data_IF_145184357340
#
_entry.id   IF_145184357340
#
_cell.length_a   1.000
_cell.length_b   1.000
_cell.length_c   1.000
_cell.angle_alpha   90.00
_cell.angle_beta   90.00
_cell.angle_gamma   90.00
#
_symmetry.space_group_name_H-M   'P 1'
#
loop_
_entity.id
_entity.type
_entity.pdbx_description
1 polymer ?
#
# COMPACT_ATOMS: atom_id res chain seq x y z
N UNK A 1 -15.44 20.22 7.80
CA UNK A 1 -14.94 20.82 6.58
C UNK A 1 -13.57 20.04 6.67
N UNK A 2 -13.12 19.30 5.53
CA UNK A 2 -12.15 19.44 5.18
C UNK A 2 -11.56 19.86 4.65
N UNK A 3 -9.89 20.35 5.35
CA UNK A 3 -9.21 20.91 5.15
C UNK A 3 -8.58 21.20 3.53
N UNK A 4 -8.72 21.58 2.40
CA UNK A 4 -7.69 21.52 1.53
C UNK A 4 -6.24 21.93 1.54
N UNK A 5 -5.59 21.66 1.48
CA UNK A 5 -4.35 22.34 1.81
C UNK A 5 -3.66 23.06 0.10
N UNK A 6 -3.38 24.14 0.42
CA UNK A 6 -2.90 24.88 -0.73
C UNK A 6 -1.76 23.90 -1.26
N UNK A 7 -1.28 24.10 -2.59
CA UNK A 7 -0.68 23.56 -3.09
C UNK A 7 0.61 23.99 -3.29
N UNK A 8 1.68 23.33 -3.62
CA UNK A 8 3.15 24.24 -3.26
C UNK A 8 3.39 24.51 -4.55
N UNK A 9 4.25 25.34 -4.62
CA UNK A 9 5.07 26.43 -6.00
C UNK A 9 6.22 25.25 -6.31
N UNK A 10 6.36 25.42 -7.54
CA UNK A 10 7.47 24.63 -7.85
C UNK A 10 8.88 24.71 -7.07
N UNK A 11 9.29 25.73 -6.46
CA UNK A 11 10.42 25.57 -5.65
C UNK A 11 10.19 24.65 -4.21
N UNK A 12 8.80 25.02 -3.69
CA UNK A 12 8.23 24.04 -2.48
C UNK A 12 8.49 22.91 -3.00
N UNK A 13 7.93 22.34 -4.16
CA UNK A 13 7.97 21.26 -4.34
C UNK A 13 9.51 20.49 -4.49
N UNK A 14 10.18 21.06 -5.78
CA UNK A 14 11.89 20.61 -5.14
C UNK A 14 12.42 20.63 -3.73
N UNK A 15 12.22 21.79 -2.93
CA UNK A 15 12.47 21.38 -1.00
C UNK A 15 11.94 20.47 -0.36
N UNK A 16 10.55 19.86 -1.36
CA UNK A 16 10.18 19.23 0.13
C UNK A 16 10.32 17.41 -0.85
N UNK A 17 10.82 17.45 -2.45
CA UNK A 17 11.16 16.05 -2.83
C UNK A 17 12.82 15.74 -2.27
N UNK A 18 13.62 16.85 -1.77
CA UNK A 18 14.95 17.29 -1.30
C UNK A 18 15.07 17.00 -0.13
N UNK A 19 14.12 17.19 0.96
CA UNK A 19 13.35 16.97 2.36
C UNK A 19 13.16 15.46 2.65
N UNK A 20 12.34 14.69 1.50
CA UNK A 20 11.77 13.42 1.92
C UNK A 20 13.22 12.58 1.32
N UNK A 21 13.99 12.77 0.88
CA UNK A 21 15.26 11.82 0.05
C UNK A 21 16.17 11.82 1.73
N UNK A 22 16.64 13.13 1.76
CA UNK A 22 17.49 12.98 2.87
C UNK A 22 17.22 12.67 4.29
N UNK A 23 15.75 12.54 4.08
CA UNK A 23 15.35 11.71 5.46
C UNK A 23 14.89 10.50 5.25
N UNK A 24 14.87 9.58 4.06
CA UNK A 24 15.41 8.57 3.33
C UNK A 24 16.22 8.18 3.53
N UNK A 25 17.60 8.81 3.39
CA UNK A 25 18.64 8.71 3.75
C UNK A 25 18.87 8.11 4.71
N UNK A 26 18.74 9.13 5.87
CA UNK A 26 18.74 9.35 7.04
C UNK A 26 18.08 7.83 7.70
N UNK A 27 17.02 7.23 7.39
CA UNK A 27 16.72 6.60 8.28
C UNK A 27 16.66 4.90 7.29
N UNK A 28 17.64 5.37 6.61
CA UNK A 28 17.80 4.03 5.69
C UNK A 28 19.51 3.37 5.97
N UNK A 29 20.05 4.59 6.54
CA UNK A 29 21.66 4.34 6.35
C UNK A 29 22.14 4.56 8.21
N UNK A 30 21.52 5.29 8.95
CA UNK A 30 20.84 5.28 10.19
C UNK A 30 20.28 3.72 11.27
N UNK A 31 21.74 3.89 12.25
CA UNK A 31 20.78 3.19 13.03
C UNK A 31 19.77 3.68 13.99
N UNK A 32 19.65 4.93 13.59
CA UNK A 32 17.78 5.28 13.86
C UNK A 32 16.69 4.46 12.91
N UNK A 33 17.20 4.13 12.29
CA UNK A 33 16.01 2.97 11.50
C UNK A 33 15.65 1.93 12.65
N UNK A 34 16.34 1.81 13.63
CA UNK A 34 16.22 0.91 14.84
C UNK A 34 15.19 1.62 16.00
N UNK A 35 15.06 3.08 16.02
CA UNK A 35 14.91 3.69 16.66
C UNK A 35 12.95 3.92 16.56
N UNK A 36 11.91 3.60 16.91
CA UNK A 36 10.58 4.09 16.91
C UNK A 36 9.84 3.65 15.83
N UNK A 37 8.86 4.54 15.39
CA UNK A 37 7.82 3.69 14.16
C UNK A 37 8.23 2.96 13.02
N UNK A 38 9.62 3.61 12.54
CA UNK A 38 10.23 2.31 11.32
C UNK A 38 10.23 0.69 11.89
N UNK A 39 10.50 0.40 12.82
CA UNK A 39 10.97 -0.68 13.20
C UNK A 39 8.85 -1.05 13.22
N UNK A 40 8.11 -0.95 13.17
CA UNK A 40 6.86 -1.31 12.84
C UNK A 40 6.34 -1.06 11.94
N UNK A 41 7.17 -0.85 10.63
CA UNK A 41 6.62 -0.36 9.09
C UNK A 41 7.29 -0.32 8.00
N UNK A 42 7.92 -1.37 8.21
CA UNK A 42 8.83 -1.87 6.78
C UNK A 42 8.30 -1.71 5.65
N UNK A 43 6.89 -2.09 5.27
CA UNK A 43 6.04 -1.99 4.18
C UNK A 43 6.29 -0.51 3.51
N UNK A 44 5.46 0.44 4.64
CA UNK A 44 5.45 1.65 4.77
C UNK A 44 6.62 2.32 3.89
N UNK A 45 7.93 1.78 4.75
CA UNK A 45 9.20 2.35 4.24
C UNK A 45 8.96 2.25 2.80
N UNK A 46 9.30 0.93 2.68
CA UNK A 46 9.70 0.52 1.25
C UNK A 46 9.30 1.03 0.01
N UNK A 47 7.47 1.17 0.03
CA UNK A 47 6.87 1.55 -0.53
C UNK A 47 6.91 2.87 -0.83
N UNK A 48 7.43 4.01 0.40
CA UNK A 48 7.69 5.43 0.00
C UNK A 48 9.09 5.58 -0.66
N UNK A 49 10.18 4.56 -0.47
CA UNK A 49 11.33 4.18 -0.84
C UNK A 49 11.05 4.25 -2.55
N UNK A 50 10.22 3.56 -2.58
CA UNK A 50 9.88 2.39 -3.96
C UNK A 50 9.28 4.27 -5.18
N UNK A 51 8.17 4.88 -4.53
CA UNK A 51 7.68 5.48 -5.36
C UNK A 51 8.80 6.80 -5.26
N UNK A 52 9.70 7.54 -4.09
CA UNK A 52 10.55 8.58 -4.52
C UNK A 52 11.85 8.16 -6.05
N UNK A 53 12.15 6.82 -5.54
CA UNK A 53 13.12 6.72 -6.55
C UNK A 53 12.71 6.07 -7.76
N UNK A 54 11.74 5.87 -8.36
CA UNK A 54 10.98 5.33 -9.45
C UNK A 54 11.35 4.40 -9.87
N UNK A 55 11.30 3.19 -8.63
CA UNK A 55 11.69 1.72 -8.82
C UNK A 55 10.70 0.88 -9.83
N UNK A 56 9.71 1.12 -10.19
CA UNK A 56 8.88 0.19 -10.78
C UNK A 56 7.63 -0.25 -9.88
N UNK A 57 6.95 -1.15 -10.30
CA UNK A 57 6.25 -1.56 -10.01
C UNK A 57 6.94 -3.01 -9.00
N UNK A 58 5.36 -3.59 -8.13
CA UNK A 58 6.18 -4.27 -7.36
C UNK A 58 5.49 -5.30 -7.18
N UNK A 59 5.82 -7.09 -6.81
CA UNK A 59 5.11 -8.04 -6.56
C UNK A 59 5.71 -8.57 -5.14
N UNK A 60 4.61 -8.60 -4.44
CA UNK A 60 4.22 -9.44 -2.99
C UNK A 60 4.30 -10.44 -3.04
N UNK A 61 4.66 -11.43 -1.92
CA UNK A 61 4.52 -12.66 -1.40
C UNK A 61 2.77 -12.29 -1.16
N UNK A 62 1.79 -13.43 -0.85
CA UNK A 62 0.97 -13.41 -0.78
C UNK A 62 1.43 -13.68 1.20
N UNK A 63 2.05 -14.77 1.56
CA UNK A 63 2.43 -15.14 2.76
C UNK A 63 2.87 -13.39 3.94
N UNK A 64 3.04 -12.14 3.34
CA UNK A 64 2.85 -11.51 4.25
C UNK A 64 1.83 -10.66 4.37
N UNK A 65 0.69 -10.87 3.70
CA UNK A 65 -0.55 -10.51 3.88
C UNK A 65 -1.82 -11.50 4.48
N UNK A 66 -1.01 -12.97 4.29
CA UNK A 66 -1.74 -13.98 4.34
C UNK A 66 -2.56 -14.43 6.44
N UNK A 67 -2.13 -13.64 7.04
CA UNK A 67 -2.87 -13.55 8.49
C UNK A 67 -3.37 -12.77 9.01
N UNK A 68 -3.85 -12.02 7.81
CA UNK A 68 -4.75 -10.61 8.27
C UNK A 68 -5.81 -10.85 8.18
N UNK A 69 -6.95 -10.42 9.31
CA UNK A 69 -8.39 -10.92 9.50
C UNK A 69 -9.11 -10.71 8.06
N UNK A 70 -9.01 -9.83 7.61
CA UNK A 70 -9.52 -9.01 6.71
C UNK A 70 -9.22 -10.31 5.00
N UNK A 71 -8.56 -10.60 4.90
CA UNK A 71 -7.63 -11.63 3.91
C UNK A 71 -8.71 -13.03 4.06
N UNK A 72 -8.76 -13.17 5.12
CA UNK A 72 -9.42 -14.48 5.87
C UNK A 72 -10.86 -14.76 5.30
N UNK A 73 -11.21 -13.20 5.97
CA UNK A 73 -13.01 -12.99 5.28
C UNK A 73 -13.22 -13.04 4.32
N UNK A 74 -12.40 -12.47 3.78
CA UNK A 74 -12.42 -12.24 2.26
C UNK A 74 -12.03 -13.01 1.27
N UNK A 75 -11.66 -14.50 2.17
CA UNK A 75 -11.21 -15.54 0.86
C UNK A 75 -12.33 -16.49 1.59
N UNK A 76 -12.91 -16.78 2.81
CA UNK A 76 -13.96 -17.33 3.18
C UNK A 76 -14.91 -16.63 2.24
N UNK A 77 -15.31 -15.83 1.95
CA UNK A 77 -16.93 -15.04 1.29
C UNK A 77 -16.48 -15.70 -0.25
N UNK A 78 -15.66 -15.51 -0.73
CA UNK A 78 -15.21 -15.82 -1.89
C UNK A 78 -15.24 -17.48 -2.25
N UNK A 79 -14.49 -18.52 -1.04
CA UNK A 79 -15.01 -19.88 -0.99
C UNK A 79 -16.45 -20.21 -1.02
N UNK A 80 -17.42 -19.59 -0.26
CA UNK A 80 -18.66 -19.42 0.15
C UNK A 80 -19.50 -19.05 -1.68
N UNK A 81 -19.37 -18.34 -2.55
CA UNK A 81 -19.08 -17.70 -3.93
C UNK A 81 -19.39 -18.27 -5.07
N UNK A 82 -18.09 -19.04 -4.38
CA UNK A 82 -17.69 -19.95 -5.63
C UNK A 82 -18.57 -21.45 -5.43
N UNK A 83 -18.98 -21.62 -4.72
CA UNK A 83 -19.66 -22.79 -4.15
C UNK A 83 -20.73 -22.99 -4.23
N UNK A 84 -21.24 -21.43 -4.44
CA UNK A 84 -22.92 -21.18 -4.99
C UNK A 84 -23.09 -21.02 -6.38
N UNK A 85 -22.05 -21.55 -7.16
CA UNK A 85 -21.73 -21.38 -8.50
C UNK A 85 -21.17 -20.22 -9.20
N UNK A 86 -20.46 -19.39 -8.89
CA UNK A 86 -20.07 -18.20 -8.97
C UNK A 86 -18.69 -18.08 -9.82
N UNK A 87 -18.38 -17.99 -10.94
CA UNK A 87 -17.14 -18.38 -11.82
C UNK A 87 -15.83 -17.20 -11.16
N UNK A 88 -16.55 -16.03 -10.84
CA UNK A 88 -15.82 -15.25 -10.49
C UNK A 88 -16.46 -14.34 -9.33
N UNK A 89 -15.53 -13.58 -8.06
CA UNK A 89 -16.31 -13.07 -7.00
C UNK A 89 -15.03 -11.45 -7.03
N UNK A 90 -15.81 -10.42 -6.27
CA UNK A 90 -15.15 -9.40 -5.61
C UNK A 90 -14.91 -8.96 -4.48
N UNK A 91 -14.28 -8.82 -4.11
CA UNK A 91 -14.40 -8.47 -2.53
C UNK A 91 -13.29 -6.72 -2.34
N UNK A 92 -13.53 -6.15 -1.12
CA UNK A 92 -12.59 -5.68 -1.15
C UNK A 92 -12.21 -5.69 0.42
N UNK A 93 -11.06 -5.17 1.18
CA UNK A 93 -10.40 -5.02 2.44
C UNK A 93 -10.43 -2.92 2.51
N UNK A 94 -11.70 -2.63 3.35
CA UNK A 94 -11.74 -1.22 3.57
C UNK A 94 -10.62 -0.74 4.39
N UNK A 95 -10.26 0.86 4.48
CA UNK A 95 -9.90 1.53 5.05
C UNK A 95 -9.74 1.56 6.45
N UNK A 96 -9.05 0.99 7.30
CA UNK A 96 -9.16 0.28 9.19
C UNK A 96 -9.84 -0.83 9.08
N UNK A 97 -9.55 -1.64 7.87
CA UNK A 97 -10.05 -3.11 7.99
C UNK A 97 -8.28 -3.91 8.04
N UNK A 98 -7.31 -3.04 8.10
CA UNK A 98 -6.03 -4.32 7.96
C UNK A 98 -6.07 -4.00 9.58
N UNK A 99 -5.56 -5.38 10.48
CA UNK A 99 -5.03 -5.55 11.51
C UNK A 99 -3.46 -5.08 11.61
N UNK A 100 -2.56 -4.93 11.09
CA UNK A 100 -1.51 -4.58 11.02
C UNK A 100 -1.35 -3.24 10.12
N UNK A 101 -1.39 -1.80 11.54
CA UNK A 101 -0.91 -0.50 10.68
C UNK A 101 -0.12 -0.63 9.56
N UNK A 102 1.08 -1.26 9.73
CA UNK A 102 2.08 -0.92 8.24
C UNK A 102 1.20 -1.30 6.91
N UNK A 103 0.50 -2.01 6.60
CA UNK A 103 -0.23 -2.69 5.51
C UNK A 103 -1.50 -1.64 5.47
N UNK A 104 -2.22 -0.99 6.69
CA UNK A 104 -2.99 -0.21 6.46
C UNK A 104 -2.50 1.35 6.13
N UNK A 105 -1.14 1.34 6.14
CA UNK A 105 -0.52 2.72 5.73
C UNK A 105 -0.01 2.58 4.48
N UNK A 106 0.32 1.20 4.29
CA UNK A 106 1.14 1.13 2.81
C UNK A 106 0.01 0.16 1.71
N UNK A 107 -0.64 -0.23 1.53
CA UNK A 107 -1.68 -0.69 1.06
C UNK A 107 -3.00 -0.48 1.33
N UNK A 108 -3.56 0.46 2.28
CA UNK A 108 -5.01 1.23 2.18
C UNK A 108 -5.92 0.29 1.98
N UNK A 109 -6.66 0.94 1.52
CA UNK A 109 -8.21 0.03 1.00
C UNK A 109 -7.95 -0.49 -0.28
N UNK A 110 -7.92 -1.88 -0.32
CA UNK A 110 -7.15 -2.76 -1.84
C UNK A 110 -8.60 -3.42 -2.24
N UNK A 111 -8.76 -3.99 -3.53
CA UNK A 111 -9.66 -4.71 -3.89
C UNK A 111 -9.09 -5.77 -4.50
N UNK A 112 -9.98 -6.74 -3.71
CA UNK A 112 -9.53 -8.86 -4.20
C UNK A 112 -10.14 -9.24 -5.41
N UNK A 113 -9.74 -9.31 -6.24
CA UNK A 113 -9.98 -10.48 -7.70
C UNK A 113 -10.22 -11.39 -7.28
N UNK A 114 -11.51 -12.43 -7.67
CA UNK A 114 -11.70 -14.12 -7.14
C UNK A 114 -11.72 -14.45 -8.85
N UNK A 115 -11.41 -15.61 -9.53
CA UNK A 115 -11.80 -16.12 -10.61
C UNK A 115 -11.46 -17.37 -10.34
N UNK A 116 -12.24 -18.70 -10.79
CA UNK A 116 -11.75 -19.75 -10.91
C UNK A 116 -10.96 -20.20 -12.01
N UNK A 117 -9.55 -20.42 -11.84
CA UNK A 117 -9.07 -20.61 -12.82
C UNK A 117 -8.80 -21.88 -13.18
N UNK A 118 -8.88 -22.86 -12.81
CA UNK A 118 -9.06 -24.40 -13.14
C UNK A 118 -9.95 -25.24 -12.42
N UNK A 119 -10.05 -26.93 -12.88
CA UNK A 119 -11.32 -27.03 -11.89
C UNK A 119 -10.42 -29.10 -11.99
N UNK A 120 -10.64 -29.47 -10.94
CA UNK A 120 -10.24 -30.97 -11.00
C UNK A 120 -11.28 -31.88 -10.08
N UNK A 121 -11.27 -33.25 -10.65
CA UNK A 121 -12.11 -34.21 -10.13
C UNK A 121 -12.78 -33.68 -8.24
N UNK A 122 -11.98 -33.24 -7.62
CA UNK A 122 -12.38 -32.88 -6.17
C UNK A 122 -12.41 -31.61 -5.47
N UNK A 123 -12.11 -30.62 -6.69
CA UNK A 123 -12.80 -28.90 -6.37
C UNK A 123 -12.37 -28.33 -7.87
N UNK A 124 -12.23 -26.90 -7.63
CA UNK A 124 -11.84 -25.90 -8.21
C UNK A 124 -10.55 -25.07 -7.52
N UNK A 125 -9.33 -25.13 -8.68
CA UNK A 125 -8.86 -23.94 -8.08
C UNK A 125 -9.20 -22.17 -8.23
N UNK A 126 -9.18 -21.40 -7.59
CA UNK A 126 -9.06 -20.02 -7.82
C UNK A 126 -8.59 -19.24 -7.92
N UNK A 127 -7.74 -18.56 -8.43
CA UNK A 127 -6.71 -18.03 -8.49
C UNK A 127 -7.44 -16.50 -7.71
N UNK A 128 -6.79 -15.51 -6.88
CA UNK A 128 -7.14 -14.21 -5.93
C UNK A 128 -5.94 -13.43 -6.59
N UNK A 129 -6.25 -12.10 -6.76
CA UNK A 129 -5.49 -11.36 -7.21
C UNK A 129 -5.86 -9.60 -7.10
N UNK A 130 -4.49 -9.16 -5.75
CA UNK A 130 -4.88 -7.65 -5.61
C UNK A 130 -3.99 -6.99 -6.37
N UNK A 131 -4.21 -6.18 -7.24
CA UNK A 131 -3.68 -5.18 -8.37
C UNK A 131 -3.95 -3.62 -7.72
N UNK A 132 -3.08 -2.96 -7.51
CA UNK A 132 -3.62 -1.98 -6.17
C UNK A 132 -2.47 -0.85 -6.91
N UNK A 133 -2.24 0.35 -6.99
CA UNK A 133 -1.51 1.60 -7.50
C UNK A 133 -1.39 2.20 -5.58
N UNK A 134 -0.12 2.05 -5.45
CA UNK A 134 0.33 3.13 -4.95
C UNK A 134 0.16 4.54 -5.63
N UNK A 135 -0.62 5.02 -4.92
CA UNK A 135 -0.59 6.69 -5.28
C UNK A 135 -1.06 7.23 -3.71
N UNK A 136 -1.07 8.60 -3.66
CA UNK A 136 -1.63 9.42 -2.63
C UNK A 136 -2.90 9.86 -3.42
N UNK A 137 -3.95 9.95 -2.60
CA UNK A 137 -5.20 10.78 -2.97
C UNK A 137 -5.26 11.74 -2.01
N UNK A 138 -5.88 12.79 -2.54
CA UNK A 138 -6.05 14.28 -2.20
C UNK A 138 -6.75 14.39 -0.75
N UNK A 139 -6.72 13.64 -0.06
CA UNK A 139 -7.67 13.81 1.28
C UNK A 139 -6.60 13.07 2.60
N UNK A 140 -5.99 12.54 2.42
CA UNK A 140 -4.95 12.11 3.70
C UNK A 140 -4.13 13.07 3.59
N UNK A 141 -3.57 12.69 4.85
CA UNK A 141 -1.79 13.20 5.17
C UNK A 141 -0.49 12.07 5.57
N UNK A 142 0.42 12.23 5.88
CA UNK A 142 1.23 11.03 5.86
C UNK A 142 2.42 11.71 7.01
N UNK A 143 2.26 11.73 7.80
CA UNK A 143 3.43 11.78 9.14
C UNK A 143 4.97 11.24 8.66
N UNK A 144 5.77 12.17 8.38
CA UNK A 144 7.24 11.66 8.47
C UNK A 144 7.90 12.59 9.78
N UNK A 145 7.98 11.59 10.86
CA UNK A 145 8.72 11.54 11.99
C UNK A 145 10.37 12.27 11.54
N UNK A 146 10.25 13.40 12.17
CA UNK A 146 11.63 14.28 12.48
C UNK A 146 12.06 14.59 11.00
N UNK A 147 11.25 14.83 9.71
CA UNK A 147 11.43 15.44 8.58
C UNK A 147 12.00 16.58 9.42
N UNK A 148 11.52 17.32 9.53
CA UNK A 148 12.31 18.95 9.54
C UNK A 148 13.23 18.85 10.50
N UNK A 149 13.73 18.10 11.09
CA UNK A 149 15.61 17.64 12.14
C UNK A 149 16.45 17.38 11.03
N UNK A 150 15.80 16.12 10.18
CA UNK A 150 16.99 15.63 8.96
C UNK A 150 17.07 16.56 8.01
N UNK A 151 15.80 17.29 7.79
CA UNK A 151 15.67 18.37 6.17
C UNK A 151 15.43 19.81 6.97
N UNK A 152 16.91 20.59 7.14
CA UNK A 152 16.37 21.96 8.15
C UNK A 152 15.87 22.75 7.06
N UNK A 153 16.15 22.50 6.18
CA UNK A 153 15.57 23.77 4.31
C UNK A 153 14.27 23.63 4.54
N UNK A 154 13.65 22.21 4.63
CA UNK A 154 12.13 22.00 4.74
C UNK A 154 11.60 22.89 6.17
N UNK A 155 10.60 23.68 5.70
CA UNK A 155 9.50 24.91 6.49
C UNK A 155 8.23 23.90 6.98
N UNK A 156 7.85 23.39 6.02
CA UNK A 156 6.22 22.49 5.93
C UNK A 156 6.04 21.56 7.21
N UNK A 157 7.44 21.42 8.16
CA UNK A 157 6.66 20.72 9.11
C UNK A 157 6.91 18.87 8.61
N UNK A 158 6.39 17.93 9.66
CA UNK A 158 6.52 16.95 9.82
C UNK A 158 5.13 15.63 8.89
N UNK A 159 4.33 16.90 8.69
CA UNK A 159 3.03 16.63 8.00
C UNK A 159 2.67 16.69 6.60
N UNK A 160 2.99 16.03 5.92
CA UNK A 160 2.88 16.02 4.28
C UNK A 160 1.62 15.77 3.95
N UNK A 161 1.09 16.08 3.28
CA UNK A 161 -0.61 15.96 2.69
C UNK A 161 -0.36 15.34 1.17
N UNK A 162 -1.08 14.28 0.89
CA UNK A 162 -1.16 13.43 0.07
C UNK A 162 -1.28 14.44 -1.71
N UNK A 163 -2.15 15.70 -1.44
CA UNK A 163 -1.53 16.87 -2.49
C UNK A 163 0.03 16.91 -2.78
N UNK A 164 0.17 17.26 -2.01
CA UNK A 164 2.07 17.19 -2.22
C UNK A 164 2.90 16.06 -2.56
N UNK A 165 2.08 14.91 -2.24
CA UNK A 165 2.70 13.99 -2.49
C UNK A 165 2.51 14.04 -4.03
N UNK A 166 1.26 14.13 -4.55
CA UNK A 166 1.00 14.10 -6.05
C UNK A 166 2.00 15.07 -6.81
N UNK A 167 1.99 16.35 -6.23
CA UNK A 167 2.48 17.02 -7.28
C UNK A 167 4.05 16.96 -7.33
N UNK A 168 4.75 15.86 -6.71
CA UNK A 168 5.87 15.55 -6.30
C UNK A 168 6.15 14.37 -7.81
N UNK A 169 4.72 13.48 -7.87
CA UNK A 169 5.20 12.69 -9.19
C UNK A 169 4.76 13.20 -10.52
N UNK A 170 4.18 14.38 -10.22
CA UNK A 170 3.28 15.41 -11.22
C UNK A 170 4.97 16.20 -11.85
N UNK A 171 5.57 16.27 -10.60
CA UNK A 171 7.13 17.40 -11.14
C UNK A 171 7.84 16.29 -11.85
N UNK A 172 7.84 15.13 -11.46
CA UNK A 172 8.84 13.72 -11.91
C UNK A 172 10.01 13.60 -11.14
N UNK A 173 9.37 14.18 -9.48
CA UNK A 173 10.56 13.82 -8.30
C UNK A 173 10.06 12.56 -7.90
N UNK A 174 8.84 11.67 -7.92
CA UNK A 174 8.48 10.37 -7.47
C UNK A 174 7.77 9.80 -8.87
N UNK A 175 7.64 8.51 -9.07
CA UNK A 175 6.51 7.46 -9.58
C UNK A 175 5.57 6.44 -8.88
N UNK A 176 4.35 6.84 -9.56
CA UNK A 176 3.04 5.88 -8.59
C UNK A 176 3.68 4.72 -9.40
N UNK A 177 3.76 3.58 -8.64
CA UNK A 177 3.74 2.23 -9.14
C UNK A 177 2.54 1.12 -9.20
N UNK A 178 2.89 0.35 -9.82
CA UNK A 178 1.96 -0.97 -9.17
C UNK A 178 2.23 -1.98 -7.87
N UNK A 179 1.65 -2.06 -7.16
CA UNK A 179 1.77 -3.58 -6.42
C UNK A 179 0.91 -4.65 -6.37
N UNK A 180 1.19 -5.25 -6.91
CA UNK A 180 0.79 -7.14 -7.43
C UNK A 180 0.88 -7.89 -6.34
N UNK A 181 -0.17 -8.72 -6.07
CA UNK A 181 -0.22 -9.87 -4.83
C UNK A 181 -1.08 -10.78 -5.59
N UNK A 182 -0.67 -12.34 -5.49
CA UNK A 182 -1.47 -13.53 -6.09
C UNK A 182 -1.12 -14.65 -5.48
N UNK A 183 -2.10 -15.04 -5.22
CA UNK A 183 -3.01 -16.47 -4.38
C UNK A 183 -3.83 -17.67 -5.16
N UNK A 184 -3.45 -19.11 -5.36
CA UNK A 184 -4.65 -19.40 -4.93
C UNK A 184 -5.23 -20.53 -3.74
N UNK A 185 -6.86 -20.14 -4.13
CA UNK A 185 -7.54 -20.97 -3.59
C UNK A 185 -7.31 -22.47 -3.52
N UNK A 186 -8.06 -23.49 -2.85
CA UNK A 186 -8.45 -24.42 -3.08
C UNK A 186 -10.07 -24.36 -2.69
N UNK A 187 -10.97 -24.92 -3.32
CA UNK A 187 -12.36 -25.26 -3.05
C UNK A 187 -12.40 -26.37 -3.38
N UNK A 188 -12.69 -27.37 -2.34
CA UNK A 188 -13.61 -28.33 -2.61
C UNK A 188 -15.04 -28.76 -2.83
N UNK A 189 -15.17 -29.42 -3.61
CA UNK A 189 -16.89 -29.78 -3.68
C UNK A 189 -17.08 -30.23 -2.72
N UNK A 190 -18.47 -30.27 -2.33
CA UNK A 190 -19.49 -30.21 -1.47
C UNK A 190 -19.39 -32.11 -1.57
N UNK A 191 -19.16 -32.48 -0.84
CA UNK A 191 -19.79 -33.99 -0.84
C UNK A 191 -21.02 -34.27 -0.25
N UNK A 192 -22.25 -34.45 -1.31
CA UNK A 192 -23.38 -34.73 -0.98
C UNK A 192 -23.31 -36.26 0.02
#
# INVERSE_FOLDING_TARGET
>A
MAYDPKGLTASEVTQLANAIDTWLDAVNNSLFGSLGWFVGHPYTLSFLTRYMHSMGNQTLSYDVIANEAAIRFANDRAVAAIKAGAGCYFDRVQKGGWENDDFETSLGAVGISYKVADQSAKGFYVKATIDDWYDFHAQATVEFPYLDYFACDWKGGNIIYDKWMDQLAEAGFAQRFRTHIEWTLFVPYTLE
#
